data_IF_237910880956
#
_entry.id   IF_237910880956
#
_cell.length_a   1.000
_cell.length_b   1.000
_cell.length_c   1.000
_cell.angle_alpha   90.00
_cell.angle_beta   90.00
_cell.angle_gamma   90.00
#
_symmetry.space_group_name_H-M   'P 1'
#
loop_
_entity.id
_entity.type
_entity.pdbx_description
1 polymer ?
#
# COMPACT_ATOMS: atom_id res chain seq x y z
N UNK A 1 -44.14 25.35 -3.13
CA UNK A 1 -42.61 25.44 -3.70
C UNK A 1 -41.83 24.33 -3.65
N UNK A 2 -41.88 23.16 -4.56
CA UNK A 2 -40.72 22.16 -4.07
C UNK A 2 -39.86 22.23 -5.57
N UNK A 3 -38.45 22.59 -5.22
CA UNK A 3 -37.54 23.59 -6.12
C UNK A 3 -36.67 22.01 -6.68
N UNK A 4 -37.60 21.24 -7.98
CA UNK A 4 -37.05 20.32 -8.51
C UNK A 4 -35.60 20.87 -9.09
N UNK A 5 -34.60 20.11 -8.18
CA UNK A 5 -33.03 20.06 -8.76
C UNK A 5 -32.92 19.67 -10.05
N UNK A 6 -32.64 19.86 -10.74
CA UNK A 6 -32.45 19.41 -12.44
C UNK A 6 -31.96 18.51 -12.21
N UNK A 7 -32.16 16.97 -12.79
CA UNK A 7 -31.62 15.73 -13.06
C UNK A 7 -30.68 16.34 -14.43
N UNK A 8 -29.79 16.18 -14.64
CA UNK A 8 -28.61 16.09 -15.58
C UNK A 8 -27.30 15.75 -14.85
N UNK A 9 -27.00 15.35 -14.07
CA UNK A 9 -26.18 15.17 -13.33
C UNK A 9 -25.01 13.94 -13.99
N UNK A 10 -23.90 13.41 -14.18
CA UNK A 10 -22.92 12.53 -14.62
C UNK A 10 -23.23 11.39 -13.60
N UNK A 11 -23.80 9.62 -13.70
CA UNK A 11 -23.91 8.97 -13.04
C UNK A 11 -23.08 9.13 -11.29
N UNK A 12 -23.06 9.37 -10.18
CA UNK A 12 -22.06 9.65 -9.21
C UNK A 12 -22.06 7.98 -8.52
N UNK A 13 -20.70 7.18 -8.57
CA UNK A 13 -20.80 6.16 -7.38
C UNK A 13 -19.70 6.52 -6.14
N UNK A 14 -20.09 6.29 -5.10
CA UNK A 14 -19.36 6.00 -3.47
C UNK A 14 -17.93 4.68 -4.34
N UNK A 15 -16.68 5.07 -3.43
CA UNK A 15 -15.65 4.23 -3.74
C UNK A 15 -16.60 2.75 -3.29
N UNK A 16 -15.64 1.68 -4.14
CA UNK A 16 -16.12 0.29 -3.33
C UNK A 16 -14.40 -0.81 -3.83
N UNK A 17 -14.48 -1.52 -3.62
CA UNK A 17 -13.45 -2.79 -3.72
C UNK A 17 -14.30 -3.58 -4.59
N UNK A 18 -13.49 -4.51 -5.69
CA UNK A 18 -13.30 -5.34 -6.27
C UNK A 18 -12.53 -6.66 -5.97
N UNK A 19 -11.41 -6.39 -4.58
CA UNK A 19 -11.01 -7.91 -4.20
C UNK A 19 -9.86 -7.19 -2.78
N UNK A 20 -9.70 -7.98 -1.93
CA UNK A 20 -8.91 -8.14 -0.98
C UNK A 20 -7.80 -8.69 -1.62
N UNK A 21 -6.85 -7.83 -0.96
CA UNK A 21 -5.39 -8.05 -1.99
C UNK A 21 -4.16 -8.81 -0.38
N UNK A 22 -3.99 -9.84 -0.39
CA UNK A 22 -2.61 -10.30 0.80
C UNK A 22 -1.21 -9.37 0.06
N UNK A 23 -0.85 -9.35 1.19
CA UNK A 23 0.21 -8.10 1.08
C UNK A 23 1.81 -8.60 1.81
N UNK A 24 2.74 -8.57 1.31
CA UNK A 24 3.77 -9.14 1.43
C UNK A 24 5.16 -8.30 1.64
N UNK A 25 5.93 -8.26 2.80
CA UNK A 25 6.90 -7.37 2.91
C UNK A 25 8.15 -8.44 3.33
N UNK A 26 9.78 -8.19 2.92
CA UNK A 26 10.75 -8.11 3.39
C UNK A 26 11.68 -7.11 4.00
N UNK A 27 12.10 -7.53 4.96
CA UNK A 27 12.92 -6.24 5.62
C UNK A 27 13.72 -5.83 4.27
N UNK A 28 14.55 -4.56 4.68
CA UNK A 28 15.29 -3.82 3.57
C UNK A 28 14.71 -4.20 1.81
N UNK A 29 13.57 -4.81 1.80
CA UNK A 29 13.08 -4.67 0.41
C UNK A 29 11.72 -4.03 0.38
N UNK A 30 10.52 -3.94 -0.72
CA UNK A 30 9.66 -3.44 -1.09
C UNK A 30 8.44 -4.24 -0.27
N UNK A 31 7.43 -3.38 -0.21
CA UNK A 31 6.05 -4.07 -0.22
C UNK A 31 5.00 -3.27 -1.28
N UNK A 32 4.39 -3.79 -1.91
CA UNK A 32 3.56 -3.31 -2.86
C UNK A 32 2.17 -4.01 -2.85
N UNK A 33 0.86 -3.08 -3.22
CA UNK A 33 -0.51 -3.47 -3.30
C UNK A 33 -1.41 -2.47 -4.04
N UNK A 34 -1.68 -3.22 -5.19
CA UNK A 34 -2.57 -2.64 -5.92
C UNK A 34 -3.98 -3.11 -5.72
N UNK A 35 -4.88 -2.16 -5.83
CA UNK A 35 -6.33 -2.57 -5.01
C UNK A 35 -7.13 -2.03 -6.39
N UNK A 36 -8.26 -3.00 -7.01
CA UNK A 36 -8.85 -2.00 -8.18
C UNK A 36 -10.29 -1.65 -7.26
N UNK A 37 -10.46 -0.83 -7.82
CA UNK A 37 -11.47 0.66 -6.87
C UNK A 37 -12.73 0.76 -8.25
N UNK A 38 -13.91 0.86 -7.97
CA UNK A 38 -15.08 1.36 -8.41
C UNK A 38 -15.20 3.16 -7.45
N UNK A 39 -15.49 4.19 -8.40
CA UNK A 39 -16.13 5.37 -7.86
C UNK A 39 -16.11 6.21 -8.79
N UNK A 40 -16.83 7.30 -8.79
CA UNK A 40 -16.99 8.46 -9.42
C UNK A 40 -17.58 9.37 -8.85
N UNK A 41 -16.92 10.71 -8.94
CA UNK A 41 -15.85 11.50 -9.50
C UNK A 41 -14.51 11.13 -8.93
N UNK A 42 -13.16 10.79 -9.42
CA UNK A 42 -11.93 10.89 -9.56
C UNK A 42 -11.87 10.74 -7.88
N UNK A 43 -11.82 9.62 -7.00
CA UNK A 43 -11.33 9.59 -5.43
C UNK A 43 -10.01 10.33 -4.93
N UNK A 44 -9.54 10.60 -4.12
CA UNK A 44 -8.78 10.77 -3.11
C UNK A 44 -8.48 9.95 -2.76
N UNK A 45 -6.89 9.63 -2.05
CA UNK A 45 -6.50 8.67 -1.48
C UNK A 45 -5.37 8.69 -0.08
N UNK A 46 -5.58 8.90 1.32
CA UNK A 46 -4.98 8.90 2.39
C UNK A 46 -4.35 7.79 3.22
N UNK A 47 -3.58 7.63 3.50
CA UNK A 47 -2.93 6.28 4.27
C UNK A 47 -1.83 7.18 5.83
N UNK A 48 -2.81 5.86 6.85
CA UNK A 48 -2.57 6.22 7.99
C UNK A 48 -1.95 4.50 8.58
N UNK A 49 -1.00 5.01 9.73
CA UNK A 49 -0.59 3.69 10.53
C UNK A 49 -1.54 3.96 11.56
N UNK A 50 -2.03 2.92 12.12
CA UNK A 50 -2.83 2.79 13.43
C UNK A 50 -2.22 2.89 14.56
N UNK A 51 -0.93 2.70 14.66
CA UNK A 51 -0.23 2.51 16.04
C UNK A 51 0.44 3.66 16.68
N UNK A 52 0.61 4.51 15.91
CA UNK A 52 0.72 6.14 16.20
C UNK A 52 0.10 7.08 15.42
N UNK A 53 -0.92 6.60 14.82
CA UNK A 53 -2.43 7.85 14.30
C UNK A 53 -1.30 8.31 13.04
N UNK A 54 -0.05 8.18 12.72
CA UNK A 54 1.10 9.24 11.52
C UNK A 54 0.13 8.95 10.31
N UNK A 55 -0.16 9.69 9.50
CA UNK A 55 -0.28 9.96 8.65
C UNK A 55 0.70 10.07 7.31
N UNK A 56 0.48 9.24 6.57
CA UNK A 56 1.96 8.56 5.56
C UNK A 56 1.77 9.06 4.16
N UNK A 57 0.43 9.91 3.90
CA UNK A 57 0.02 9.69 2.94
C UNK A 57 1.18 10.93 1.97
N UNK A 58 1.85 11.26 2.81
CA UNK A 58 3.41 12.18 2.05
C UNK A 58 4.56 12.12 2.55
N UNK A 59 4.61 10.64 3.44
CA UNK A 59 6.07 9.78 3.65
C UNK A 59 7.02 9.91 2.30
N UNK A 60 8.27 9.85 2.69
CA UNK A 60 9.12 9.76 2.03
C UNK A 60 9.62 8.12 1.94
N UNK A 61 9.03 7.15 2.34
CA UNK A 61 9.22 5.67 2.32
C UNK A 61 8.03 5.52 1.90
N UNK A 62 6.70 5.91 1.90
CA UNK A 62 5.12 5.43 1.57
C UNK A 62 4.70 6.29 0.35
N UNK A 63 4.37 5.39 -0.75
CA UNK A 63 3.73 6.27 -2.21
C UNK A 63 2.48 5.72 -2.36
N UNK A 64 1.45 6.26 -2.06
CA UNK A 64 0.03 5.98 -2.30
C UNK A 64 -0.64 6.91 -3.42
N UNK A 65 -0.68 6.06 -4.54
CA UNK A 65 -1.36 6.91 -5.84
C UNK A 65 -2.93 6.03 -6.17
N UNK A 66 -3.98 6.96 -6.46
CA UNK A 66 -4.92 6.44 -7.71
C UNK A 66 -4.66 7.01 -9.19
N UNK A 67 -4.85 5.58 -9.75
CA UNK A 67 -4.64 5.83 -10.89
C UNK A 67 -6.02 5.21 -11.66
N UNK A 68 -6.39 6.03 -12.72
CA UNK A 68 -7.86 5.44 -13.89
C UNK A 68 -7.42 5.86 -14.91
N UNK A 69 -8.03 4.54 -16.16
CA UNK A 69 -7.97 5.37 -17.08
C UNK A 69 -9.18 5.23 -18.14
N UNK A 70 -10.29 4.92 -17.28
CA UNK A 70 -11.82 4.79 -17.84
C UNK A 70 -12.65 4.74 -16.45
N UNK A 71 -13.58 6.14 -15.91
CA UNK A 71 -14.23 6.09 -14.84
C UNK A 71 -15.45 5.46 -15.44
N UNK A 72 -15.91 4.57 -14.15
CA UNK A 72 -15.66 4.74 -12.73
C UNK A 72 -14.97 3.61 -11.75
N UNK A 73 -14.07 3.13 -12.83
CA UNK A 73 -13.07 1.82 -12.67
C UNK A 73 -11.50 2.86 -12.49
N UNK A 74 -10.73 2.18 -11.38
CA UNK A 74 -8.96 2.73 -11.22
C UNK A 74 -8.88 1.68 -9.98
N UNK A 75 -7.09 2.01 -9.98
CA UNK A 75 -6.38 1.70 -8.97
C UNK A 75 -5.92 2.23 -7.84
N UNK A 76 -5.74 1.71 -6.76
CA UNK A 76 -5.19 2.39 -5.86
C UNK A 76 -3.62 1.25 -5.98
N UNK A 77 -2.45 2.02 -6.03
CA UNK A 77 -1.25 1.54 -5.91
C UNK A 77 -0.59 2.26 -4.42
N UNK A 78 -0.21 1.31 -3.71
CA UNK A 78 0.39 1.21 -2.69
C UNK A 78 2.18 1.24 -2.62
N UNK A 79 3.11 1.88 -2.57
CA UNK A 79 4.40 1.57 -2.33
C UNK A 79 5.06 1.89 -0.96
N UNK A 80 5.60 0.94 0.11
CA UNK A 80 6.14 0.92 1.13
C UNK A 80 7.85 0.53 0.27
N UNK A 81 8.50 1.65 0.71
CA UNK A 81 10.11 0.95 0.47
C UNK A 81 10.76 0.95 1.49
N UNK A 82 11.70 -0.08 1.04
CA UNK A 82 12.82 -0.18 2.38
C UNK A 82 12.60 -0.32 4.19
N UNK A 83 11.21 -1.63 4.08
CA UNK A 83 10.85 -2.17 4.45
C UNK A 83 11.28 -2.67 5.80
N UNK A 84 10.94 -1.73 7.00
CA UNK A 84 11.67 -2.16 8.60
C UNK A 84 10.70 -2.70 9.33
N UNK A 85 11.11 -3.50 10.41
CA UNK A 85 10.61 -4.06 11.51
C UNK A 85 9.19 -3.49 12.24
N UNK A 86 9.13 -2.15 12.23
CA UNK A 86 8.25 -1.78 12.61
C UNK A 86 7.14 -1.10 11.47
N UNK A 87 7.22 -1.28 10.34
CA UNK A 87 6.38 -1.79 9.00
C UNK A 87 5.24 -3.26 9.42
N UNK A 88 5.68 -3.66 9.91
CA UNK A 88 4.47 -4.94 10.58
C UNK A 88 3.69 -4.68 11.26
N UNK A 89 2.83 -3.14 11.09
CA UNK A 89 1.48 -2.89 11.74
C UNK A 89 0.54 -2.90 10.76
N UNK A 90 -0.44 -1.83 11.62
CA UNK A 90 -1.40 -2.05 11.25
C UNK A 90 -1.47 -0.80 10.67
N UNK A 91 -1.90 -0.75 8.81
CA UNK A 91 -2.58 0.84 8.18
C UNK A 91 -3.98 0.41 8.38
N UNK A 92 -4.09 1.96 7.78
CA UNK A 92 -5.50 2.57 7.15
C UNK A 92 -5.85 2.76 6.05
N UNK A 93 -6.15 2.16 4.80
CA UNK A 93 -6.40 3.32 3.77
C UNK A 93 -8.02 3.80 3.53
N UNK A 94 -8.05 5.30 3.64
CA UNK A 94 -9.20 5.76 3.18
C UNK A 94 -9.50 6.29 1.85
N UNK A 95 -10.34 5.81 0.72
CA UNK A 95 -10.35 6.52 -0.22
C UNK A 95 -11.97 6.95 0.01
N UNK A 96 -12.24 8.44 -1.05
CA UNK A 96 -13.32 9.50 -0.28
C UNK A 96 -13.38 10.05 -1.91
N UNK A 97 -14.30 10.19 -2.55
CA UNK A 97 -14.64 11.18 -3.43
C UNK A 97 -15.67 12.26 -3.50
N UNK A 98 -16.41 12.57 -2.19
CA UNK A 98 -16.84 13.29 -1.73
C UNK A 98 -18.64 12.19 -2.06
N UNK A 99 -18.95 11.59 -2.54
CA UNK A 99 -20.40 10.92 -2.74
C UNK A 99 -20.39 9.86 -1.91
N UNK A 100 -21.34 9.94 -0.74
CA UNK A 100 -21.46 8.65 0.23
C UNK A 100 -20.40 8.74 1.13
N UNK A 101 -20.17 7.61 1.69
CA UNK A 101 -19.39 7.15 2.84
C UNK A 101 -18.24 6.69 1.98
N UNK A 102 -17.43 7.18 2.45
CA UNK A 102 -15.64 7.17 2.65
C UNK A 102 -15.30 5.92 2.82
N UNK A 103 -14.61 5.17 1.81
CA UNK A 103 -14.63 3.54 1.84
C UNK A 103 -12.95 3.83 2.03
N UNK A 104 -13.00 2.72 3.51
CA UNK A 104 -11.92 2.53 4.42
C UNK A 104 -11.28 1.11 4.83
N UNK A 105 -10.08 0.93 4.58
CA UNK A 105 -9.46 -0.52 4.10
C UNK A 105 -8.09 -0.89 5.70
N UNK A 106 -8.63 -1.25 6.51
CA UNK A 106 -7.77 -2.24 6.83
C UNK A 106 -6.65 -3.10 7.12
N UNK A 107 -5.70 -2.85 6.93
CA UNK A 107 -4.25 -4.15 6.74
C UNK A 107 -2.89 -3.95 7.45
N UNK A 108 -2.19 -5.09 7.14
CA UNK A 108 -1.15 -5.81 7.95
C UNK A 108 0.02 -6.21 6.72
N UNK A 109 1.33 -6.35 7.20
CA UNK A 109 2.19 -6.52 5.78
C UNK A 109 2.44 -8.25 6.77
N UNK A 110 2.24 -8.90 5.76
CA UNK A 110 2.62 -10.78 6.16
C UNK A 110 4.64 -10.13 6.11
N UNK A 111 5.26 -10.68 6.86
CA UNK A 111 6.57 -11.10 6.90
C UNK A 111 6.66 -12.15 6.45
N UNK A 112 7.71 -11.54 4.86
CA UNK A 112 8.22 -13.40 4.28
C UNK A 112 9.90 -13.16 4.68
N UNK A 113 10.43 -14.16 5.76
CA UNK A 113 12.08 -14.59 5.90
C UNK A 113 12.36 -14.74 4.42
N UNK A 114 13.23 -14.55 4.35
CA UNK A 114 14.22 -14.35 3.23
C UNK A 114 15.28 -15.28 3.91
N UNK A 115 15.79 -15.96 2.92
CA UNK A 115 17.31 -17.17 3.57
C UNK A 115 18.08 -15.79 3.16
N UNK A 116 19.15 -15.93 4.42
CA UNK A 116 20.63 -14.67 4.44
C UNK A 116 20.90 -14.90 2.91
N UNK A 117 21.76 -14.06 2.11
CA UNK A 117 22.43 -14.18 0.91
C UNK A 117 23.69 -14.80 1.85
N UNK A 118 23.98 -15.99 1.09
CA UNK A 118 25.37 -16.12 1.66
C UNK A 118 26.60 -15.79 1.48
N UNK A 119 27.09 -15.05 2.39
CA UNK A 119 28.39 -13.98 1.93
C UNK A 119 29.63 -15.05 1.46
N UNK A 120 29.69 -14.07 0.40
CA UNK A 120 31.05 -14.76 -0.28
C UNK A 120 31.96 -14.79 0.19
N UNK A 121 32.58 -15.81 0.44
CA UNK A 121 33.55 -17.06 0.70
C UNK A 121 34.44 -15.98 1.47
N UNK A 122 34.95 -16.50 2.54
CA UNK A 122 36.17 -16.44 3.60
C UNK A 122 36.85 -17.53 3.25
N UNK A 123 37.33 -17.44 2.22
CA UNK A 123 39.00 -18.46 2.04
C UNK A 123 40.14 -17.92 3.17
N UNK A 124 39.98 -18.55 4.50
CA UNK A 124 40.89 -18.53 5.19
C UNK A 124 41.25 -20.46 4.92
N UNK A 125 42.55 -20.26 3.87
CA UNK A 125 43.95 -21.25 4.18
C UNK A 125 44.77 -20.77 4.38
N UNK A 126 44.76 -20.15 5.89
CA UNK A 126 46.16 -20.02 6.64
C UNK A 126 46.74 -21.61 7.10
N UNK A 127 47.28 -22.05 5.74
CA UNK A 127 48.44 -23.60 6.23
C UNK A 127 49.59 -23.16 6.72
N UNK A 128 49.53 -23.01 8.29
CA UNK A 128 50.47 -23.17 8.95
C UNK A 128 50.85 -24.44 8.78
N UNK A 129 52.62 -24.32 9.54
CA UNK A 129 53.98 -25.11 8.84
C UNK A 129 53.25 -26.38 9.37
N UNK A 130 53.76 -27.46 8.75
CA UNK A 130 54.42 -28.60 9.08
C UNK A 130 56.24 -29.00 9.54
N UNK A 131 55.90 -28.75 10.61
CA UNK A 131 57.48 -29.46 11.28
C UNK A 131 57.37 -30.94 11.12
N UNK A 132 58.29 -31.36 10.18
CA UNK A 132 59.36 -32.47 10.60
C UNK A 132 60.24 -33.26 9.60
#
# INVERSE_FOLDING_TARGET
>A
MLQFCSVSGAQQFSPLFSLSPYINGVIGGKAEINIEIYGFPEPWVTLHRNSDDADLTSSLRHEVKYTSTVAPFGFVNLTISDVVETDFTNYTLTIDNGVGDALTYSFSLNQVKTRPRPEAGGRDTDVTDNEK
#
